data_IF_531100922560
#
_entry.id   IF_531100922560
#
_cell.length_a   1.000
_cell.length_b   1.000
_cell.length_c   1.000
_cell.angle_alpha   90.00
_cell.angle_beta   90.00
_cell.angle_gamma   90.00
#
_symmetry.space_group_name_H-M   'P 1'
#
loop_
_entity.id
_entity.type
_entity.pdbx_description
1 polymer ?
#
# COMPACT_ATOMS: atom_id res chain seq x y z
N UNK A 1 5.51 -5.83 7.75
CA UNK A 1 4.38 -5.98 7.74
C UNK A 1 3.37 -6.51 8.89
N UNK A 2 2.37 -5.65 9.57
CA UNK A 2 1.22 -5.39 10.49
C UNK A 2 1.11 -7.11 10.70
N UNK A 3 0.86 -7.85 11.45
CA UNK A 3 0.35 -9.45 11.82
C UNK A 3 -1.37 -8.74 12.08
N UNK A 4 -1.93 -7.92 11.14
CA UNK A 4 -3.11 -7.63 11.84
C UNK A 4 -4.02 -8.21 11.19
N UNK A 5 -4.65 -9.08 11.62
CA UNK A 5 -5.89 -9.98 11.21
C UNK A 5 -5.76 -10.66 9.96
N UNK A 6 -6.67 -11.18 9.06
CA UNK A 6 -6.87 -12.10 8.06
C UNK A 6 -6.47 -12.09 7.08
N UNK A 7 -5.76 -10.86 6.80
CA UNK A 7 -4.77 -9.96 5.55
C UNK A 7 -3.81 -10.81 5.24
N UNK A 8 -3.27 -10.67 6.23
CA UNK A 8 -2.06 -11.18 6.93
C UNK A 8 -1.60 -13.06 6.00
N UNK A 9 -2.30 -13.61 6.70
CA UNK A 9 -2.63 -15.22 6.13
C UNK A 9 -2.77 -15.08 4.79
N UNK A 10 -3.56 -14.54 3.83
CA UNK A 10 -4.26 -14.52 2.53
C UNK A 10 -2.86 -13.94 1.89
N UNK A 11 -2.17 -12.97 2.39
CA UNK A 11 -1.23 -12.82 1.62
C UNK A 11 -0.06 -13.35 2.02
N UNK A 12 0.76 -14.10 3.00
CA UNK A 12 1.16 -14.92 3.03
C UNK A 12 0.80 -16.47 2.32
N UNK A 13 -0.27 -17.05 2.32
CA UNK A 13 -0.55 -18.17 1.87
C UNK A 13 -0.11 -17.87 -0.16
N UNK A 14 -0.95 -16.76 -0.47
CA UNK A 14 -0.91 -16.32 -1.79
C UNK A 14 0.55 -16.33 -2.24
N UNK A 15 1.92 -16.08 -1.89
CA UNK A 15 3.38 -15.56 -1.74
C UNK A 15 3.38 -16.64 -2.83
N UNK A 16 3.80 -17.75 -1.82
CA UNK A 16 4.41 -19.16 -2.87
C UNK A 16 3.83 -19.07 -4.32
N UNK A 17 2.42 -19.27 -5.13
CA UNK A 17 2.17 -19.55 -6.40
C UNK A 17 2.42 -18.24 -6.67
N UNK A 18 2.25 -16.74 -5.97
CA UNK A 18 2.93 -15.80 -6.97
C UNK A 18 4.28 -15.46 -7.23
N UNK A 19 5.01 -15.80 -6.39
CA UNK A 19 6.29 -15.59 -7.00
C UNK A 19 6.47 -16.96 -7.63
N UNK A 20 6.16 -17.98 -7.54
CA UNK A 20 6.71 -19.31 -8.80
C UNK A 20 6.00 -18.57 -10.25
N UNK A 21 4.93 -17.95 -10.21
CA UNK A 21 4.56 -17.18 -11.66
C UNK A 21 5.27 -15.88 -12.14
N UNK A 22 5.75 -14.91 -11.33
CA UNK A 22 6.47 -13.68 -11.23
C UNK A 22 7.97 -13.83 -10.97
N UNK A 23 8.68 -14.15 -10.41
CA UNK A 23 9.59 -14.58 -9.97
C UNK A 23 10.21 -12.98 -9.10
N UNK A 24 11.05 -12.70 -9.31
CA UNK A 24 11.67 -11.52 -8.95
C UNK A 24 10.99 -9.98 -9.23
N UNK A 25 10.22 -10.39 -10.39
CA UNK A 25 8.94 -9.11 -10.25
C UNK A 25 8.05 -9.06 -9.28
N UNK A 26 7.53 -9.69 -8.06
CA UNK A 26 6.61 -9.59 -7.35
C UNK A 26 7.32 -9.09 -6.46
N UNK A 27 6.87 -7.70 -5.53
CA UNK A 27 7.34 -7.27 -4.74
C UNK A 27 6.26 -6.96 -3.46
N UNK A 28 6.12 -7.04 -2.28
CA UNK A 28 5.12 -6.33 -1.41
C UNK A 28 5.81 -5.23 -0.69
N UNK A 29 4.60 -4.25 -0.97
CA UNK A 29 4.83 -2.71 -0.52
C UNK A 29 4.10 -2.47 0.93
N UNK A 30 4.56 -2.02 2.17
CA UNK A 30 3.99 -2.41 3.28
C UNK A 30 4.47 -1.50 4.35
N UNK A 31 3.82 -0.93 5.29
CA UNK A 31 4.81 -0.15 6.54
C UNK A 31 5.77 -0.92 7.38
N UNK A 32 6.92 -0.28 7.59
CA UNK A 32 7.92 -0.42 8.78
C UNK A 32 7.30 -0.66 9.42
N UNK A 33 7.37 -2.20 10.12
CA UNK A 33 7.13 -2.38 11.97
C UNK A 33 8.61 -3.19 12.04
N UNK A 34 9.21 -2.11 13.10
CA UNK A 34 10.65 -3.08 13.68
C UNK A 34 10.80 -3.45 14.15
N UNK A 35 9.84 -4.47 14.93
CA UNK A 35 9.64 -5.89 15.55
C UNK A 35 9.58 -6.79 14.68
N UNK A 36 8.38 -6.78 13.66
CA UNK A 36 8.32 -7.88 12.72
C UNK A 36 9.27 -7.52 12.07
N UNK A 37 9.92 -6.77 10.97
CA UNK A 37 11.07 -6.97 10.52
C UNK A 37 11.90 -7.49 11.00
N UNK A 38 12.75 -7.01 11.90
CA UNK A 38 14.02 -7.96 12.66
C UNK A 38 13.87 -9.46 12.96
N UNK A 39 12.44 -10.20 13.03
CA UNK A 39 11.77 -11.52 12.81
C UNK A 39 11.96 -12.39 11.77
N UNK A 40 10.84 -11.46 10.38
CA UNK A 40 10.27 -12.15 9.53
C UNK A 40 11.09 -11.91 8.61
N UNK A 41 11.79 -10.51 8.07
CA UNK A 41 12.52 -10.13 7.20
C UNK A 41 13.68 -10.34 6.65
N UNK A 42 14.34 -11.13 6.06
CA UNK A 42 15.96 -11.11 5.86
C UNK A 42 16.40 -9.85 4.91
N UNK A 43 17.19 -8.93 5.57
CA UNK A 43 17.02 -7.87 5.25
C UNK A 43 18.62 -7.71 4.21
N UNK A 44 18.29 -7.08 2.79
CA UNK A 44 19.16 -7.45 1.61
C UNK A 44 19.62 -5.95 0.95
N UNK A 45 20.24 -5.85 -0.38
CA UNK A 45 19.54 -5.10 -1.16
C UNK A 45 19.06 -5.51 -2.29
N UNK A 46 18.29 -4.90 -3.13
CA UNK A 46 17.57 -5.64 -4.57
C UNK A 46 18.38 -6.04 -5.41
N UNK A 47 18.37 -6.91 -6.01
CA UNK A 47 19.20 -7.28 -7.37
C UNK A 47 18.90 -6.63 -8.68
N UNK A 48 17.18 -5.95 -8.45
CA UNK A 48 16.96 -5.45 -9.45
C UNK A 48 17.60 -3.71 -9.77
N UNK A 49 18.11 -3.46 -10.67
CA UNK A 49 18.62 -2.72 -10.90
C UNK A 49 17.43 -1.02 -10.76
N UNK A 50 16.05 -1.39 -11.42
CA UNK A 50 15.39 -0.24 -11.38
C UNK A 50 14.61 -0.51 -9.96
N UNK A 51 14.87 -1.44 -9.47
CA UNK A 51 14.18 -1.31 -8.09
C UNK A 51 15.33 -0.56 -7.05
N UNK A 52 16.62 -0.84 -7.34
CA UNK A 52 17.71 -0.28 -6.24
C UNK A 52 17.46 1.42 -6.69
N UNK A 53 17.78 1.96 -8.11
CA UNK A 53 17.48 3.17 -7.79
C UNK A 53 16.67 3.74 -7.47
N UNK A 54 15.23 3.16 -7.45
CA UNK A 54 14.09 3.78 -6.61
C UNK A 54 14.08 4.00 -5.64
N UNK A 55 14.63 3.02 -4.76
CA UNK A 55 15.36 2.96 -3.58
C UNK A 55 15.88 4.18 -3.31
N UNK A 56 17.09 4.03 -3.94
CA UNK A 56 17.93 5.17 -3.62
C UNK A 56 17.72 6.39 -3.96
N UNK A 57 16.72 6.75 -4.58
CA UNK A 57 16.08 7.67 -4.98
C UNK A 57 14.81 8.61 -4.05
N UNK A 58 14.22 7.97 -3.24
CA UNK A 58 13.68 7.82 -1.94
C UNK A 58 14.53 8.22 -0.87
N UNK A 59 15.37 7.18 -0.74
CA UNK A 59 16.43 7.95 0.33
C UNK A 59 17.31 8.92 0.63
N UNK A 60 17.53 9.71 -0.69
CA UNK A 60 17.65 10.48 -1.18
C UNK A 60 16.99 11.72 -0.56
N UNK A 61 16.19 11.71 -0.49
CA UNK A 61 14.84 12.54 0.40
C UNK A 61 14.54 12.17 1.68
N UNK A 62 14.97 11.54 2.45
CA UNK A 62 15.42 11.34 3.64
C UNK A 62 14.10 10.27 4.16
N UNK A 63 13.75 9.49 3.09
CA UNK A 63 12.65 8.50 3.76
C UNK A 63 13.31 7.02 4.11
N UNK A 64 13.25 6.69 4.83
CA UNK A 64 13.71 5.74 5.49
C UNK A 64 12.87 4.04 4.45
N UNK A 65 13.80 3.55 3.84
CA UNK A 65 12.94 2.58 3.12
C UNK A 65 13.99 1.07 3.26
N UNK A 66 13.86 0.32 3.72
CA UNK A 66 14.06 -1.52 4.06
C UNK A 66 13.37 -2.19 3.32
N UNK A 67 14.65 -2.54 2.12
CA UNK A 67 14.23 -3.44 1.40
C UNK A 67 14.72 -4.99 1.74
N UNK A 68 14.00 -6.42 0.96
CA UNK A 68 14.13 -7.83 1.58
C UNK A 68 13.27 -8.61 1.34
N UNK A 69 13.97 -9.74 2.03
CA UNK A 69 13.08 -11.23 1.66
C UNK A 69 12.42 -11.64 2.86
N UNK A 70 10.54 -11.87 2.44
CA UNK A 70 9.93 -11.81 3.70
C UNK A 70 10.01 -13.52 4.03
N UNK A 71 10.67 -13.98 5.22
CA UNK A 71 10.92 -15.32 5.60
C UNK A 71 9.77 -16.20 5.34
N UNK A 72 8.93 -16.01 4.80
CA UNK A 72 8.04 -17.36 4.41
C UNK A 72 8.15 -18.03 2.93
N UNK A 73 7.54 -18.81 2.80
CA UNK A 73 6.95 -19.93 1.52
C UNK A 73 7.00 -19.19 0.30
N UNK A 74 7.90 -19.06 -0.11
CA UNK A 74 7.85 -18.12 -1.99
C UNK A 74 9.00 -17.21 -1.69
N UNK A 75 9.67 -16.55 -0.37
CA UNK A 75 10.38 -16.12 -0.09
C UNK A 75 10.49 -14.79 -0.88
N UNK A 76 9.31 -14.31 -1.03
CA UNK A 76 8.97 -12.91 -1.86
C UNK A 76 9.87 -11.40 -1.59
N UNK A 77 9.96 -11.06 -2.34
CA UNK A 77 10.89 -9.25 -2.07
C UNK A 77 9.94 -8.20 -1.66
N UNK A 78 10.68 -7.80 -0.69
CA UNK A 78 9.33 -6.61 0.47
C UNK A 78 10.05 -5.49 0.60
N UNK A 79 9.33 -4.33 0.15
CA UNK A 79 9.63 -3.00 0.64
C UNK A 79 9.19 -2.41 1.52
N UNK A 80 9.37 -2.00 3.13
CA UNK A 80 9.10 -1.57 3.62
C UNK A 80 9.35 0.11 4.17
N UNK A 81 8.30 0.76 3.96
CA UNK A 81 8.48 2.35 4.68
C UNK A 81 8.00 2.88 5.91
N UNK A 82 9.24 3.29 6.19
CA UNK A 82 8.86 3.94 7.62
C UNK A 82 8.43 5.24 7.96
N UNK A 83 6.69 5.39 7.92
CA UNK A 83 5.79 6.24 8.15
C UNK A 83 6.32 7.22 8.72
N UNK A 84 6.70 7.19 10.16
CA UNK A 84 7.37 7.78 11.20
C UNK A 84 8.39 9.13 10.14
N UNK A 85 9.00 8.79 9.45
CA UNK A 85 10.02 9.46 8.67
C UNK A 85 9.21 10.52 7.82
N UNK A 86 8.11 9.95 7.48
CA UNK A 86 7.39 11.05 6.70
C UNK A 86 6.08 12.01 7.21
N UNK A 87 6.53 11.87 8.72
CA UNK A 87 5.06 12.43 9.06
C UNK A 87 5.22 14.27 8.94
N UNK A 88 6.35 14.53 8.67
CA UNK A 88 6.10 16.13 8.56
C UNK A 88 5.33 16.80 7.36
N UNK A 89 5.01 15.88 6.31
CA UNK A 89 4.56 15.97 4.79
C UNK A 89 3.13 15.84 4.97
N UNK A 90 2.45 15.17 5.99
CA UNK A 90 0.83 15.16 6.50
C UNK A 90 0.08 16.01 5.75
N UNK A 91 0.25 17.27 6.17
CA UNK A 91 -0.26 18.11 5.48
C UNK A 91 -0.89 18.62 4.34
N UNK A 92 0.62 18.43 3.55
CA UNK A 92 0.60 18.61 2.75
C UNK A 92 -0.43 17.63 1.86
N UNK A 93 -0.26 16.40 2.19
CA UNK A 93 -1.02 15.47 1.62
C UNK A 93 -2.35 15.39 1.64
N UNK A 94 -2.65 15.34 3.15
CA UNK A 94 -3.95 15.82 3.18
C UNK A 94 -4.59 16.90 2.43
N UNK A 95 -3.85 18.13 2.10
CA UNK A 95 -4.23 19.07 1.69
C UNK A 95 -4.27 18.61 0.27
N UNK A 96 -3.67 17.86 -0.32
CA UNK A 96 -4.16 17.16 -2.02
C UNK A 96 -4.98 16.08 -2.04
N UNK A 97 -5.07 15.51 -0.96
CA UNK A 97 -6.14 14.59 -1.19
C UNK A 97 -7.75 15.45 -0.87
N UNK A 98 -8.20 16.21 -0.39
CA UNK A 98 -9.00 17.02 -0.31
C UNK A 98 -9.31 18.24 -1.66
N UNK A 99 -8.01 18.94 -1.92
CA UNK A 99 -8.33 19.26 -3.33
C UNK A 99 -8.69 18.16 -4.35
N UNK A 100 -7.81 17.30 -4.80
CA UNK A 100 -8.44 15.93 -5.80
C UNK A 100 -9.73 15.08 -5.71
N UNK A 101 -9.91 15.29 -4.54
CA UNK A 101 -11.37 14.28 -4.07
C UNK A 101 -11.73 14.48 -2.69
N UNK A 102 -11.85 15.61 -2.44
CA UNK A 102 -12.59 15.89 -1.54
C UNK A 102 -12.87 14.87 -0.22
N UNK A 103 -11.93 14.69 0.25
CA UNK A 103 -11.79 13.73 1.63
C UNK A 103 -10.81 14.44 2.69
N UNK A 104 -11.44 14.76 3.40
CA UNK A 104 -11.05 15.08 4.47
C UNK A 104 -10.34 14.22 5.82
N UNK A 105 -9.41 14.10 6.56
CA UNK A 105 -9.07 13.64 7.27
C UNK A 105 -8.80 13.79 8.61
N UNK A 106 -9.74 13.65 9.74
CA UNK A 106 -9.19 14.43 10.93
C UNK A 106 -8.00 14.31 11.90
N UNK A 107 -7.84 15.01 11.90
CA UNK A 107 -6.25 15.31 12.96
C UNK A 107 -5.82 14.39 13.87
N UNK A 108 -6.59 13.95 14.85
CA UNK A 108 -6.96 13.25 16.03
C UNK A 108 -6.67 11.36 15.42
N UNK A 109 -6.82 11.01 14.18
CA UNK A 109 -7.09 9.91 13.80
C UNK A 109 -5.75 9.37 13.53
N UNK A 110 -5.43 8.54 14.05
CA UNK A 110 -4.23 7.83 14.09
C UNK A 110 -4.04 6.91 12.50
N UNK A 111 -5.05 6.23 12.52
CA UNK A 111 -4.97 5.17 11.39
C UNK A 111 -5.43 6.19 9.88
N UNK A 112 -6.25 6.84 9.97
CA UNK A 112 -6.40 7.69 8.83
C UNK A 112 -5.01 8.06 8.30
N UNK A 113 -4.31 9.18 9.43
CA UNK A 113 -2.75 9.71 9.07
C UNK A 113 -2.06 8.77 8.38
N UNK A 114 -1.22 7.47 9.19
CA UNK A 114 -0.46 6.15 8.34
C UNK A 114 -0.97 5.95 7.51
N UNK A 115 -2.38 5.66 6.66
CA UNK A 115 -3.18 5.44 5.67
C UNK A 115 -2.39 6.51 4.54
N UNK A 116 -2.66 7.83 4.93
CA UNK A 116 -2.02 8.86 3.82
C UNK A 116 -0.70 8.88 3.62
N UNK A 117 0.12 8.75 4.86
CA UNK A 117 1.42 8.62 4.53
C UNK A 117 2.17 7.59 3.80
N UNK A 118 1.30 6.42 4.13
CA UNK A 118 1.55 5.06 3.19
C UNK A 118 1.32 5.26 2.44
N UNK A 119 0.24 5.70 1.85
CA UNK A 119 -0.51 5.65 0.67
C UNK A 119 0.28 7.07 -0.55
N UNK A 120 0.48 7.79 -0.05
CA UNK A 120 1.74 8.92 -0.53
C UNK A 120 2.84 8.46 -0.45
N UNK A 121 3.67 7.79 0.03
CA UNK A 121 5.21 7.05 -0.02
C UNK A 121 4.70 5.77 -1.38
N UNK A 122 3.86 4.98 -1.49
CA UNK A 122 3.67 3.94 -2.17
C UNK A 122 3.48 4.95 -3.80
N UNK A 123 2.29 5.95 -3.79
CA UNK A 123 2.52 6.51 -5.10
C UNK A 123 3.52 7.60 -5.40
N UNK A 124 4.62 7.61 -4.69
CA UNK A 124 5.81 8.26 -5.09
C UNK A 124 6.34 7.14 -5.32
N UNK A 125 6.83 6.22 -4.89
CA UNK A 125 7.70 5.02 -5.45
C UNK A 125 7.54 4.14 -6.63
N UNK A 126 5.90 4.01 -6.83
CA UNK A 126 5.68 3.79 -8.21
C UNK A 126 6.11 4.69 -9.10
N UNK A 127 5.62 6.03 -8.90
CA UNK A 127 5.97 7.07 -10.07
C UNK A 127 7.68 7.34 -9.93
N UNK A 128 8.50 6.78 -9.27
CA UNK A 128 9.89 7.04 -9.44
C UNK A 128 10.39 5.52 -10.42
N UNK A 129 9.42 4.28 -10.06
CA UNK A 129 9.84 3.34 -10.67
C UNK A 129 9.52 3.47 -12.24
N UNK A 130 8.34 4.18 -12.61
CA UNK A 130 8.07 4.71 -13.74
C UNK A 130 9.34 5.44 -14.71
N UNK A 131 9.50 6.01 -14.09
CA UNK A 131 10.82 7.47 -14.56
C UNK A 131 11.88 6.73 -14.73
N UNK A 132 12.11 5.60 -13.93
CA UNK A 132 13.76 4.89 -14.39
C UNK A 132 13.73 3.82 -15.67
N UNK A 133 12.14 2.97 -16.13
CA UNK A 133 11.64 2.08 -16.87
C UNK A 133 11.93 3.19 -17.65
N UNK A 134 11.30 4.47 -17.89
CA UNK A 134 11.80 5.40 -19.41
C UNK A 134 13.06 5.37 -19.69
N UNK A 135 14.54 5.20 -18.89
CA UNK A 135 15.71 5.32 -19.12
C UNK A 135 15.66 3.30 -20.01
N UNK A 136 15.18 2.69 -19.91
CA UNK A 136 15.35 1.15 -20.40
C UNK A 136 14.50 0.80 -21.81
N UNK A 137 15.52 0.51 -22.78
CA UNK A 137 15.15 0.00 -24.15
C UNK A 137 14.12 -0.86 -24.19
N UNK A 138 12.65 -0.89 -25.28
CA UNK A 138 11.90 -1.17 -24.94
C UNK A 138 11.92 -3.15 -25.36
N UNK A 139 11.38 -4.30 -25.50
CA UNK A 139 9.56 -3.64 -24.93
C UNK A 139 9.52 -3.80 -23.15
N UNK A 140 8.78 -3.09 -22.31
CA UNK A 140 8.59 -2.08 -21.14
C UNK A 140 7.41 -3.32 -20.82
N UNK A 141 7.64 -4.63 -19.37
CA UNK A 141 6.55 -4.59 -18.89
C UNK A 141 6.00 -3.58 -18.33
N UNK A 142 4.31 -4.15 -18.26
CA UNK A 142 3.29 -3.28 -17.43
C UNK A 142 3.90 -2.92 -16.09
N UNK A 143 3.32 -2.20 -15.45
CA UNK A 143 3.30 -2.22 -13.74
C UNK A 143 1.67 -2.15 -13.68
N UNK A 144 1.63 -3.17 -12.60
CA UNK A 144 0.38 -3.77 -12.10
C UNK A 144 0.68 -3.38 -10.01
N UNK A 145 -0.21 -2.30 -10.02
CA UNK A 145 0.02 -2.28 -8.16
C UNK A 145 -1.59 -2.99 -8.10
N UNK A 146 -1.55 -3.71 -6.56
CA UNK A 146 -2.70 -4.85 -6.09
C UNK A 146 -2.74 -4.01 -4.59
N UNK A 147 -4.05 -3.35 -4.45
CA UNK A 147 -3.88 -2.62 -2.93
C UNK A 147 -4.85 -3.51 -2.24
N UNK A 148 -4.80 -3.40 -1.08
CA UNK A 148 -5.17 -4.65 -0.36
C UNK A 148 -6.06 -3.80 0.83
N UNK A 149 -7.54 -3.64 1.02
CA UNK A 149 -8.40 -3.12 1.91
C UNK A 149 -8.02 -1.46 1.75
N UNK A 150 -8.94 -0.92 2.56
CA UNK A 150 -8.78 1.14 2.39
C UNK A 150 -7.65 1.02 2.99
N UNK A 151 -6.83 1.08 4.29
CA UNK A 151 -5.77 0.98 4.66
C UNK A 151 -4.90 1.72 3.84
N UNK A 152 -4.65 0.68 2.94
CA UNK A 152 -3.60 0.85 1.24
C UNK A 152 -4.01 1.52 0.48
N UNK A 153 -5.42 2.05 0.35
CA UNK A 153 -5.79 2.45 -1.14
C UNK A 153 -5.79 3.95 -0.97
N UNK A 154 -5.45 5.08 0.07
CA UNK A 154 -4.61 6.09 -0.35
C UNK A 154 -3.93 5.63 -1.68
N UNK A 155 -3.09 5.04 -1.59
CA UNK A 155 -1.78 5.10 -2.36
C UNK A 155 -2.78 4.94 -3.92
N UNK A 156 -3.52 3.81 -4.05
CA UNK A 156 -4.64 4.20 -5.96
C UNK A 156 -4.73 4.65 -6.16
N UNK A 157 -5.78 5.97 -4.67
CA UNK A 157 -6.43 7.65 -5.15
C UNK A 157 -5.01 8.17 -5.87
N UNK A 158 -3.74 8.22 -4.75
CA UNK A 158 -3.12 9.06 -5.63
C UNK A 158 -2.43 8.75 -6.69
N UNK A 159 -1.86 7.15 -7.04
CA UNK A 159 -2.41 6.78 -7.98
C UNK A 159 -2.48 7.36 -9.58
N UNK A 160 -4.02 7.70 -8.90
CA UNK A 160 -4.55 7.93 -10.07
C UNK A 160 -4.97 9.28 -9.96
N UNK A 161 -4.84 10.11 -9.34
CA UNK A 161 -4.98 11.36 -9.43
C UNK A 161 -3.78 12.68 -10.08
N UNK A 162 -2.56 11.53 -9.93
CA UNK A 162 -1.41 11.86 -10.20
C UNK A 162 -1.01 11.59 -11.68
N UNK A 163 -2.35 10.43 -12.17
CA UNK A 163 -1.88 9.79 -13.27
C UNK A 163 -0.93 8.86 -14.45
N UNK A 164 -0.27 8.22 -12.87
CA UNK A 164 0.49 7.57 -13.03
C UNK A 164 0.06 6.08 -14.09
N UNK A 165 1.32 5.88 -14.96
CA UNK A 165 0.70 5.05 -15.78
C UNK A 165 1.14 3.28 -15.02
N UNK A 166 0.51 3.18 -14.45
CA UNK A 166 0.02 1.32 -13.43
C UNK A 166 -1.19 1.44 -13.71
N UNK A 167 -1.63 0.06 -13.74
CA UNK A 167 -2.68 -0.88 -13.62
C UNK A 167 -2.92 -0.60 -12.37
N UNK A 168 -4.08 -0.20 -11.79
CA UNK A 168 -4.26 -0.55 -10.15
C UNK A 168 -5.56 -1.84 -10.21
N UNK A 169 -4.97 -2.64 -9.00
CA UNK A 169 -6.24 -3.42 -8.73
C UNK A 169 -6.12 -2.85 -7.00
N UNK A 170 -7.86 -3.23 -6.76
CA UNK A 170 -8.25 -3.21 -5.78
C UNK A 170 -8.81 -4.18 -4.69
N UNK A 171 -8.69 -4.70 -4.05
CA UNK A 171 -9.68 -5.85 -3.04
C UNK A 171 -10.08 -5.34 -1.39
N UNK A 172 -11.02 -5.69 -1.35
CA UNK A 172 -11.62 -5.62 -0.20
C UNK A 172 -11.78 -6.81 0.67
N UNK A 173 -11.92 -6.98 1.67
CA UNK A 173 -12.09 -8.08 2.18
C UNK A 173 -13.32 -8.38 3.19
N UNK A 174 -13.78 -6.74 3.55
CA UNK A 174 -15.09 -6.30 4.05
C UNK A 174 -15.19 -5.07 4.28
N UNK A 175 -16.40 -4.85 4.05
CA UNK A 175 -16.70 -3.43 3.76
C UNK A 175 -16.77 -3.12 5.62
N UNK A 176 -16.49 -1.22 5.37
CA UNK A 176 -16.69 -0.65 6.71
C UNK A 176 -18.39 -1.01 7.41
N UNK A 177 -18.94 -0.50 6.80
CA UNK A 177 -20.22 -0.48 6.73
C UNK A 177 -21.12 -1.86 7.16
N UNK A 178 -20.28 -2.78 6.73
CA UNK A 178 -20.87 -4.26 7.16
C UNK A 178 -21.07 -4.81 8.27
N UNK A 179 -19.39 -4.23 8.67
CA UNK A 179 -18.93 -4.41 10.25
C UNK A 179 -19.67 -3.85 11.50
N UNK A 180 -19.81 -2.37 10.77
CA UNK A 180 -20.61 -1.43 11.73
C UNK A 180 -21.91 -2.36 11.98
N UNK A 181 -23.01 -2.46 10.77
CA UNK A 181 -24.68 -2.94 10.44
C UNK A 181 -24.67 -4.10 11.51
N UNK A 182 -23.68 -4.91 11.06
CA UNK A 182 -23.76 -6.28 11.83
C UNK A 182 -23.43 -6.62 13.25
N UNK A 183 -22.68 -5.61 13.67
CA UNK A 183 -22.29 -5.52 15.10
C UNK A 183 -23.92 -4.86 15.65
N UNK A 184 -24.19 -3.78 15.06
CA UNK A 184 -25.53 -2.95 15.54
C UNK A 184 -27.24 -4.43 15.75
N UNK A 185 -27.24 -5.28 14.99
CA UNK A 185 -27.70 -6.28 15.05
C UNK A 185 -28.59 -5.91 13.62
N UNK A 186 -28.28 -4.98 12.93
CA UNK A 186 -29.60 -5.01 11.87
C UNK A 186 -29.63 -5.82 11.29
N UNK A 187 -30.64 -6.07 10.47
CA UNK A 187 -31.67 -6.98 9.42
C UNK A 187 -30.38 -6.59 8.41
N UNK A 188 -28.87 -6.60 7.89
CA UNK A 188 -28.26 -6.02 7.09
C UNK A 188 -28.70 -6.82 5.02
N UNK A 189 -28.80 -7.75 5.47
CA UNK A 189 -29.09 -8.14 3.63
C UNK A 189 -30.88 -7.88 3.26
N UNK A 190 -31.59 -8.31 4.05
CA UNK A 190 -32.89 -7.93 3.58
C UNK A 190 -32.85 -5.99 3.93
N UNK A 191 -32.54 -5.20 4.06
CA UNK A 191 -32.63 -3.84 3.72
C UNK A 191 -31.06 -3.08 3.21
N UNK A 192 -30.28 -3.66 2.69
CA UNK A 192 -29.43 -3.21 1.69
C UNK A 192 -29.52 -2.24 1.02
N UNK A 193 -30.43 -1.77 0.49
CA UNK A 193 -31.35 -0.64 -0.60
C UNK A 193 -31.83 0.36 0.52
N UNK A 194 -32.26 0.59 1.54
CA UNK A 194 -32.57 1.05 2.70
C UNK A 194 -31.62 1.69 3.73
N UNK A 195 -30.51 1.47 3.60
CA UNK A 195 -29.61 2.27 4.18
C UNK A 195 -29.04 3.61 3.63
N UNK A 196 -29.15 4.84 4.26
CA UNK A 196 -28.60 5.74 3.62
C UNK A 196 -26.99 6.17 4.13
N UNK A 197 -26.12 5.75 3.70
CA UNK A 197 -24.46 5.53 3.74
C UNK A 197 -23.68 6.51 4.40
N UNK A 198 -24.45 8.00 4.33
CA UNK A 198 -24.10 8.85 4.39
C UNK A 198 -24.35 8.99 6.18
N UNK A 199 -25.68 8.62 6.87
CA UNK A 199 -26.11 8.90 7.56
C UNK A 199 -25.67 7.72 9.14
N UNK A 200 -25.13 6.71 8.56
CA UNK A 200 -24.67 5.49 9.31
C UNK A 200 -23.26 5.65 9.95
N UNK A 201 -22.86 6.55 9.58
CA UNK A 201 -21.30 7.10 10.87
C UNK A 201 -21.42 8.07 11.03
#
# INVERSE_FOLDING_TARGET
MFKVGGIYTVIRTKAATTVEELGDHYVLLGPLNEVCMRTEVDVSEPTNEALKRTINALRKHDIKIVFGRWLIEGYPNVVLFDIGSSAWRIDSWKKDLWESCNIGIPVHDSECNDAVIFGALVAWFLGEVKNLKECEPAPRPPIIAHFHEWLTSVGLIFTRTRHLDVATVFTTHATLLGRYLCASSADLYNNLPKFDLDKVI
#
